data_IF_013684447387
#
_entry.id   IF_013684447387
#
_cell.length_a   1.000
_cell.length_b   1.000
_cell.length_c   1.000
_cell.angle_alpha   90.00
_cell.angle_beta   90.00
_cell.angle_gamma   90.00
#
_symmetry.space_group_name_H-M   'P 1'
#
loop_
_entity.id
_entity.type
_entity.pdbx_description
1 polymer ?
#
# COMPACT_ATOMS: atom_id res chain seq x y z
N UNK A 1 27.08 69.30 -15.72
CA UNK A 1 26.15 68.76 -15.28
C UNK A 1 25.82 67.76 -15.23
N UNK A 2 26.76 67.04 -14.40
CA UNK A 2 26.64 65.24 -14.33
C UNK A 2 25.46 64.69 -14.18
N UNK A 3 24.56 64.45 -15.52
CA UNK A 3 23.28 63.17 -15.01
C UNK A 3 23.46 61.66 -14.44
N UNK A 4 23.59 61.34 -13.38
CA UNK A 4 23.67 60.54 -13.33
C UNK A 4 21.81 59.91 -13.20
N UNK A 5 21.96 58.42 -14.05
CA UNK A 5 20.70 57.39 -14.98
C UNK A 5 20.87 56.61 -13.47
N UNK A 6 19.97 56.31 -12.51
CA UNK A 6 19.91 55.06 -11.93
C UNK A 6 18.92 53.98 -12.70
N UNK A 7 19.86 53.01 -12.75
CA UNK A 7 18.94 51.73 -13.41
C UNK A 7 18.53 51.02 -12.52
N UNK A 8 17.26 51.03 -12.42
CA UNK A 8 16.15 50.17 -11.59
C UNK A 8 15.87 49.09 -11.82
N UNK A 9 16.44 47.83 -11.07
CA UNK A 9 16.84 46.32 -11.47
C UNK A 9 15.13 46.15 -10.78
N UNK A 10 14.34 46.01 -11.53
CA UNK A 10 13.28 45.22 -11.41
C UNK A 10 13.26 43.85 -11.34
N UNK A 11 13.51 42.85 -10.02
CA UNK A 11 13.55 41.39 -10.20
C UNK A 11 12.01 40.81 -9.69
N UNK A 12 12.08 40.29 -11.09
CA UNK A 12 10.48 39.82 -11.28
C UNK A 12 10.51 38.54 -10.75
N UNK A 13 10.31 38.19 -9.06
CA UNK A 13 10.06 36.97 -8.17
C UNK A 13 8.85 36.12 -9.22
N UNK A 14 9.05 35.16 -10.04
CA UNK A 14 7.87 34.42 -10.39
C UNK A 14 8.05 33.15 -9.49
N UNK A 15 6.93 33.60 -8.76
CA UNK A 15 5.70 32.44 -7.53
C UNK A 15 5.42 31.51 -8.31
N UNK A 16 6.05 30.65 -9.06
CA UNK A 16 5.80 29.49 -9.11
C UNK A 16 4.52 28.54 -8.26
N UNK A 17 3.50 28.88 -8.19
CA UNK A 17 2.09 28.58 -7.68
C UNK A 17 1.99 27.08 -7.78
N UNK A 18 2.41 26.01 -6.84
CA UNK A 18 2.10 24.90 -6.92
C UNK A 18 0.96 24.59 -6.64
N UNK A 19 0.44 24.47 -8.05
CA UNK A 19 -0.97 23.78 -8.00
C UNK A 19 -1.04 22.28 -6.86
N UNK A 20 -2.11 22.58 -5.83
CA UNK A 20 -2.44 21.75 -4.69
C UNK A 20 -3.22 20.49 -5.35
N UNK A 21 -2.23 19.72 -5.68
CA UNK A 21 -2.98 18.01 -6.15
C UNK A 21 -3.88 17.83 -5.18
N UNK A 22 -5.04 17.40 -6.07
CA UNK A 22 -6.34 17.72 -5.78
C UNK A 22 -5.62 15.93 -4.54
N UNK A 23 -6.18 15.81 -3.43
CA UNK A 23 -5.92 14.23 -2.45
C UNK A 23 -6.74 13.49 -3.21
N UNK A 24 -5.90 12.48 -3.40
CA UNK A 24 -6.21 10.77 -3.83
C UNK A 24 -6.95 10.40 -2.96
N UNK A 25 -8.48 10.16 -3.77
CA UNK A 25 -9.18 9.27 -3.55
C UNK A 25 -9.56 7.87 -4.08
N UNK A 26 -9.30 6.81 -3.35
CA UNK A 26 -9.21 5.67 -3.90
C UNK A 26 -10.86 4.63 -3.40
N UNK A 27 -11.23 3.97 -4.22
CA UNK A 27 -12.66 3.41 -3.60
C UNK A 27 -13.01 1.69 -4.05
N UNK A 28 -11.23 1.56 -4.39
CA UNK A 28 -10.92 0.28 -4.53
C UNK A 28 -9.57 0.04 -4.55
N UNK A 29 -8.95 -1.43 -4.12
CA UNK A 29 -7.56 -1.78 -4.31
C UNK A 29 -7.76 -2.95 -4.90
N UNK A 30 -6.65 -3.14 -5.77
CA UNK A 30 -6.45 -4.70 -6.93
C UNK A 30 -4.67 -4.91 -6.48
N UNK A 31 -4.50 -6.26 -5.87
CA UNK A 31 -3.10 -6.81 -5.80
C UNK A 31 -2.84 -7.59 -6.79
N UNK A 32 -1.94 -7.43 -7.59
CA UNK A 32 -1.77 -8.30 -8.68
C UNK A 32 -0.54 -9.53 -8.22
N UNK A 33 -0.83 -10.57 -7.71
CA UNK A 33 0.39 -11.02 -7.14
C UNK A 33 1.42 -11.54 -8.21
N UNK A 34 0.85 -11.93 -9.39
CA UNK A 34 2.23 -12.12 -10.40
C UNK A 34 3.22 -10.86 -11.02
N UNK A 35 2.40 -10.10 -10.66
CA UNK A 35 2.98 -8.74 -11.27
C UNK A 35 3.94 -7.94 -10.04
N UNK A 36 3.34 -8.53 -8.79
CA UNK A 36 4.12 -8.06 -7.79
C UNK A 36 3.65 -6.46 -7.51
N UNK A 37 2.30 -6.09 -7.73
CA UNK A 37 1.58 -4.67 -8.19
C UNK A 37 0.39 -4.68 -6.88
N UNK A 38 0.42 -3.23 -6.46
CA UNK A 38 -0.64 -2.85 -5.41
C UNK A 38 -1.12 -1.86 -6.33
N UNK A 39 -2.73 -1.63 -6.90
CA UNK A 39 -3.25 -0.55 -7.52
C UNK A 39 -4.57 0.10 -6.78
N UNK A 40 -4.21 1.24 -6.86
CA UNK A 40 -5.24 2.03 -6.66
C UNK A 40 -6.28 2.45 -7.47
N UNK A 41 -7.63 2.52 -7.20
CA UNK A 41 -8.56 2.30 -8.26
C UNK A 41 -9.55 3.66 -7.83
N UNK A 42 -10.12 4.53 -8.71
CA UNK A 42 -11.09 5.71 -8.65
C UNK A 42 -12.52 5.45 -9.70
N UNK A 43 -13.38 5.04 -9.26
CA UNK A 43 -14.47 4.90 -10.47
C UNK A 43 -13.59 3.85 -11.92
N UNK A 44 -13.00 3.42 -11.06
CA UNK A 44 -12.74 1.45 -12.30
C UNK A 44 -11.24 1.85 -13.02
N UNK A 45 -11.06 3.34 -12.56
CA UNK A 45 -9.49 3.70 -13.23
C UNK A 45 -8.55 3.49 -12.39
N UNK A 46 -7.26 2.83 -12.90
CA UNK A 46 -6.20 2.75 -12.14
C UNK A 46 -5.67 4.57 -11.83
N UNK A 47 -5.54 4.81 -10.66
CA UNK A 47 -5.28 6.33 -10.28
C UNK A 47 -3.61 5.96 -9.83
N UNK A 48 -3.24 4.93 -9.30
CA UNK A 48 -1.48 4.56 -8.97
C UNK A 48 -1.12 3.44 -8.72
N UNK A 49 -0.38 2.97 -9.10
CA UNK A 49 0.45 1.50 -8.86
C UNK A 49 1.56 1.88 -8.56
N UNK A 50 1.66 0.38 -7.30
CA UNK A 50 3.28 0.16 -6.30
C UNK A 50 3.79 -0.84 -6.48
N UNK A 51 4.96 -1.22 -6.75
CA UNK A 51 5.28 -2.48 -6.66
C UNK A 51 5.32 -2.74 -5.17
N UNK A 52 4.87 -3.95 -4.81
CA UNK A 52 5.43 -5.06 -3.29
C UNK A 52 6.20 -6.01 -3.05
N UNK A 53 6.17 -6.16 -2.16
CA UNK A 53 7.09 -7.20 -1.40
C UNK A 53 5.84 -8.32 -0.56
N UNK A 54 5.61 -9.74 -1.00
CA UNK A 54 4.45 -10.27 -0.96
C UNK A 54 4.87 -11.12 0.03
N UNK A 55 4.29 -12.53 0.59
CA UNK A 55 4.64 -13.76 1.74
C UNK A 55 5.83 -14.53 0.59
N UNK A 56 6.35 -14.91 1.70
CA UNK A 56 8.17 -15.35 1.29
C UNK A 56 7.36 -16.80 -0.02
N UNK A 57 5.96 -17.34 0.06
CA UNK A 57 6.01 -18.19 -0.78
C UNK A 57 4.43 -17.77 -1.49
N UNK A 58 4.74 -16.81 -2.31
CA UNK A 58 3.46 -15.87 -2.92
C UNK A 58 2.14 -16.93 -3.63
N UNK A 59 2.91 -18.04 -4.23
CA UNK A 59 2.50 -18.63 -4.96
C UNK A 59 1.32 -20.00 -4.53
N UNK A 60 -0.08 -19.20 -5.48
CA UNK A 60 -1.57 -19.73 -4.80
C UNK A 60 -1.84 -19.33 -3.47
N UNK A 61 -3.42 -19.40 -3.10
CA UNK A 61 -3.84 -18.50 -2.23
C UNK A 61 -3.22 -19.27 -0.82
N UNK A 62 -3.46 -18.87 0.53
CA UNK A 62 -2.93 -18.74 1.69
C UNK A 62 -4.21 -19.51 1.72
N UNK A 63 -3.67 -20.63 2.77
CA UNK A 63 -4.65 -21.95 3.01
C UNK A 63 -4.77 -22.19 4.91
N UNK A 64 -3.57 -21.97 5.39
CA UNK A 64 -2.99 -22.16 6.87
C UNK A 64 -1.93 -21.35 7.27
N UNK A 65 -1.74 -20.90 8.51
CA UNK A 65 -1.29 -20.56 9.28
C UNK A 65 0.50 -20.75 8.55
N UNK A 66 1.28 -19.65 8.97
CA UNK A 66 2.68 -20.53 8.73
C UNK A 66 2.70 -20.87 7.26
N UNK A 67 1.65 -20.60 6.23
CA UNK A 67 1.99 -21.23 4.86
C UNK A 67 2.85 -20.15 4.17
N UNK A 68 3.20 -18.60 4.19
CA UNK A 68 3.86 -17.57 4.11
C UNK A 68 3.17 -17.32 2.41
N UNK A 69 1.91 -17.50 2.74
CA UNK A 69 1.29 -17.42 1.31
C UNK A 69 0.19 -15.74 1.37
N UNK A 70 0.25 -14.74 0.44
CA UNK A 70 -0.67 -13.90 0.58
C UNK A 70 -2.03 -14.91 0.05
N UNK A 71 -3.43 -13.98 0.41
CA UNK A 71 -4.08 -14.44 0.65
C UNK A 71 -4.92 -13.88 -1.09
N UNK A 72 -5.71 -14.97 -1.60
CA UNK A 72 -6.57 -14.63 -2.97
C UNK A 72 -8.23 -14.58 -2.69
N UNK A 73 -8.23 -13.84 -3.12
CA UNK A 73 -10.14 -13.33 -3.10
C UNK A 73 -10.34 -12.07 -3.01
N UNK A 74 -11.73 -11.31 -2.99
CA UNK A 74 -12.01 -10.05 -2.31
C UNK A 74 -12.10 -10.37 -0.80
N UNK A 75 -11.92 -8.91 0.08
CA UNK A 75 -11.87 -8.53 1.58
C UNK A 75 -12.01 -7.24 1.27
N UNK A 76 -11.79 -6.67 2.50
CA UNK A 76 -12.00 -4.88 3.06
C UNK A 76 -11.13 -4.73 3.80
N UNK A 77 -11.05 -3.20 3.78
CA UNK A 77 -9.81 -2.49 4.23
C UNK A 77 -10.51 -2.58 5.46
N UNK A 78 -10.41 -3.08 6.99
CA UNK A 78 -11.49 -2.87 7.95
C UNK A 78 -10.39 -2.20 8.96
N UNK A 79 -9.54 -1.70 9.38
CA UNK A 79 -8.86 -1.43 10.19
C UNK A 79 -7.25 -1.17 9.71
N UNK A 80 -7.29 0.02 11.12
CA UNK A 80 -5.49 0.82 10.77
C UNK A 80 -4.88 1.26 12.07
N UNK A 81 -3.82 0.87 11.73
CA UNK A 81 -3.04 0.99 12.91
C UNK A 81 -1.72 1.96 12.79
N UNK A 82 -1.74 2.94 13.57
CA UNK A 82 -0.93 4.22 13.16
C UNK A 82 0.41 4.20 13.99
N UNK A 83 0.75 3.24 14.70
CA UNK A 83 1.67 2.35 15.92
C UNK A 83 2.03 1.69 15.76
N UNK A 84 2.11 1.26 14.27
CA UNK A 84 2.76 -0.46 13.84
C UNK A 84 3.97 -0.31 14.14
N UNK A 85 4.35 -1.60 14.52
CA UNK A 85 5.58 -2.16 14.08
C UNK A 85 6.30 -1.84 12.79
N UNK A 86 5.31 -1.88 11.92
CA UNK A 86 6.33 -1.70 10.21
C UNK A 86 5.31 0.09 9.41
N UNK A 87 6.04 0.92 10.55
CA UNK A 87 5.94 2.42 9.83
C UNK A 87 4.23 2.57 10.61
N UNK A 88 2.94 2.19 9.08
CA UNK A 88 1.63 1.92 9.55
C UNK A 88 1.38 0.74 8.88
N UNK A 89 -0.21 0.36 9.06
CA UNK A 89 -0.81 -0.55 8.96
C UNK A 89 -2.34 -0.32 8.35
N UNK A 90 -2.67 -1.29 7.64
CA UNK A 90 -4.20 -1.37 6.68
C UNK A 90 -4.21 -2.64 7.01
N UNK A 91 -5.33 -2.83 7.89
CA UNK A 91 -5.60 -4.76 7.94
C UNK A 91 -6.84 -5.22 6.51
N UNK A 92 -6.16 -6.04 6.37
CA UNK A 92 -7.18 -6.61 5.05
C UNK A 92 -8.18 -7.63 5.67
N UNK A 93 -9.37 -7.75 5.99
CA UNK A 93 -10.24 -8.41 6.58
C UNK A 93 -10.29 -10.38 6.02
N UNK A 94 -9.25 -10.69 6.19
CA UNK A 94 -8.62 -12.32 5.89
C UNK A 94 -8.54 -12.76 7.72
N UNK A 95 -9.18 -14.16 7.54
CA UNK A 95 -9.43 -14.68 6.88
C UNK A 95 -11.06 -14.54 6.99
N UNK A 96 -11.81 -14.56 5.88
CA UNK A 96 -13.40 -14.27 5.71
C UNK A 96 -14.12 -15.51 6.07
N UNK A 97 -15.49 -15.97 5.35
CA UNK A 97 -16.16 -16.89 5.59
C UNK A 97 -16.09 -17.98 4.90
N UNK A 98 -15.68 -17.59 3.69
CA UNK A 98 -14.71 -18.74 2.64
C UNK A 98 -13.93 -19.96 3.05
N UNK A 99 -12.55 -18.97 3.59
CA UNK A 99 -11.46 -19.23 3.84
C UNK A 99 -11.39 -19.75 5.09
N UNK A 100 -12.15 -19.38 6.53
CA UNK A 100 -12.87 -20.45 7.48
C UNK A 100 -13.32 -21.55 6.89
N UNK A 101 -13.90 -21.78 6.37
CA UNK A 101 -15.09 -22.83 5.57
C UNK A 101 -13.83 -23.66 5.06
N UNK A 102 -13.10 -23.17 4.14
CA UNK A 102 -11.71 -24.01 3.55
C UNK A 102 -10.61 -24.39 4.72
N UNK A 103 -10.78 -24.00 5.63
CA UNK A 103 -9.52 -24.07 6.85
C UNK A 103 -10.25 -25.46 7.73
N UNK A 104 -11.79 -24.97 7.89
CA UNK A 104 -12.04 -26.05 8.80
C UNK A 104 -12.42 -27.85 8.20
N UNK A 105 -12.64 -27.71 6.90
CA UNK A 105 -12.40 -28.71 5.81
C UNK A 105 -10.79 -29.19 5.79
N UNK A 106 -10.11 -28.47 5.90
CA UNK A 106 -8.76 -29.26 5.84
C UNK A 106 -7.95 -29.41 7.36
N UNK A 107 -8.85 -29.14 8.44
CA UNK A 107 -8.39 -29.36 10.07
C UNK A 107 -7.41 -28.62 10.13
N UNK A 108 -6.88 -27.70 9.60
CA UNK A 108 -6.06 -26.37 9.75
C UNK A 108 -6.82 -25.14 10.70
N UNK A 109 -5.95 -24.10 11.41
CA UNK A 109 -6.46 -22.95 11.17
C UNK A 109 -5.77 -22.05 10.07
N UNK A 110 -6.66 -20.87 9.37
CA UNK A 110 -6.40 -20.50 7.99
C UNK A 110 -5.21 -19.28 8.57
N UNK A 111 -4.77 -18.79 10.14
CA UNK A 111 -4.39 -17.89 10.34
C UNK A 111 -5.02 -16.56 10.29
N UNK A 112 -4.48 -14.97 10.22
CA UNK A 112 -4.84 -13.93 10.16
C UNK A 112 -3.95 -12.87 10.14
N UNK A 113 -4.30 -11.72 10.37
CA UNK A 113 -3.37 -10.87 10.99
C UNK A 113 -2.49 -10.12 9.91
N UNK A 114 -3.61 -10.22 8.24
CA UNK A 114 -2.85 -9.84 7.29
C UNK A 114 -2.99 -8.00 6.80
N UNK A 115 -2.38 -7.51 6.30
CA UNK A 115 -1.93 -6.31 6.46
C UNK A 115 -1.41 -5.57 5.16
N UNK A 116 -1.49 -4.54 4.54
CA UNK A 116 -0.95 -3.72 3.63
C UNK A 116 -0.20 -2.45 5.09
N UNK A 117 1.35 -2.63 4.53
CA UNK A 117 2.08 -2.15 5.66
C UNK A 117 3.23 -1.69 4.94
N UNK A 118 4.21 -0.47 5.80
CA UNK A 118 5.28 0.27 5.64
C UNK A 118 6.11 -1.08 6.02
N UNK A 119 7.79 -0.59 6.37
CA UNK A 119 9.00 -1.26 6.58
C UNK A 119 8.89 -1.48 8.14
N UNK A 120 9.49 -2.19 8.86
CA UNK A 120 10.06 -2.61 10.29
C UNK A 120 10.22 -0.76 10.61
N UNK A 121 9.81 -1.03 11.71
CA UNK A 121 10.00 0.34 12.64
C UNK A 121 12.17 0.26 12.53
N UNK A 122 12.80 1.88 12.53
CA UNK A 122 14.17 1.43 11.84
C UNK A 122 15.19 1.19 10.51
N UNK A 123 14.20 1.09 9.72
CA UNK A 123 14.32 0.23 8.55
C UNK A 123 13.85 1.08 7.20
N UNK A 124 13.39 1.93 7.52
CA UNK A 124 12.76 2.86 5.90
C UNK A 124 13.50 3.45 5.15
N UNK A 125 15.17 3.49 5.78
CA UNK A 125 16.19 3.65 5.15
C UNK A 125 16.10 2.73 3.58
N UNK A 126 16.01 1.46 4.08
CA UNK A 126 16.24 0.48 2.84
C UNK A 126 15.28 0.48 1.40
N UNK A 127 13.71 1.51 1.85
CA UNK A 127 13.06 1.97 0.74
C UNK A 127 12.85 1.01 -0.55
N UNK A 128 12.94 1.16 -1.50
CA UNK A 128 12.59 0.33 -2.78
C UNK A 128 13.13 -1.03 -2.60
N UNK A 129 14.63 -1.07 -2.24
CA UNK A 129 15.13 -2.18 -2.34
C UNK A 129 14.73 -3.70 -1.47
N UNK A 130 13.45 -3.40 -0.57
CA UNK A 130 12.46 -4.50 0.08
C UNK A 130 11.97 -5.31 -0.74
N UNK A 131 11.97 -4.89 -1.99
CA UNK A 131 11.34 -5.40 -2.76
C UNK A 131 12.15 -6.54 -3.61
N UNK A 132 13.58 -6.14 -3.52
CA UNK A 132 14.61 -7.75 -3.99
C UNK A 132 14.00 -9.00 -3.98
N UNK A 133 12.88 -9.43 -2.32
CA UNK A 133 12.61 -10.81 -2.08
C UNK A 133 11.03 -10.64 -1.98
N UNK A 134 10.58 -11.49 -2.30
CA UNK A 134 8.95 -11.91 -1.01
C UNK A 134 9.88 -11.78 0.39
N UNK A 135 9.05 -11.36 1.42
CA UNK A 135 9.92 -11.64 2.58
C UNK A 135 9.03 -11.80 3.92
N UNK A 136 7.41 -11.54 3.60
CA UNK A 136 6.65 -11.24 5.03
C UNK A 136 6.10 -12.71 4.66
N UNK A 137 4.74 -12.52 5.91
CA UNK A 137 4.40 -13.93 6.28
C UNK A 137 2.75 -13.81 5.90
N UNK A 138 2.63 -13.56 4.67
CA UNK A 138 1.23 -13.23 3.69
C UNK A 138 0.66 -11.49 3.77
N UNK A 139 1.33 -10.84 4.17
CA UNK A 139 1.27 -9.60 4.11
C UNK A 139 1.65 -8.76 2.56
N UNK A 140 1.60 -7.53 2.68
CA UNK A 140 1.52 -6.63 1.38
C UNK A 140 2.26 -5.45 2.45
N UNK A 141 4.18 -5.65 1.49
CA UNK A 141 4.50 -4.81 2.16
C UNK A 141 5.11 -3.44 0.97
N UNK A 142 4.60 -2.24 1.14
CA UNK A 142 5.04 -1.19 0.76
C UNK A 142 6.55 -0.36 1.14
N UNK A 143 7.06 0.83 0.41
CA UNK A 143 7.83 1.46 1.25
C UNK A 143 7.63 2.43 1.97
N UNK A 144 7.71 3.32 3.32
CA UNK A 144 7.15 3.89 4.33
C UNK A 144 5.86 5.46 3.23
N UNK A 145 6.79 6.00 2.62
CA UNK A 145 6.46 7.16 1.58
C UNK A 145 4.76 6.63 1.36
N UNK A 146 4.87 5.20 0.88
CA UNK A 146 4.13 4.43 -0.08
C UNK A 146 2.92 4.06 0.69
N UNK A 147 2.65 4.01 2.15
CA UNK A 147 1.93 3.44 2.97
C UNK A 147 1.40 4.89 3.41
N UNK A 148 2.05 5.93 3.17
CA UNK A 148 1.64 7.43 3.95
C UNK A 148 0.60 7.10 2.97
N UNK A 149 1.12 7.54 1.54
CA UNK A 149 0.21 7.89 0.18
C UNK A 149 -1.15 6.66 0.56
N UNK A 150 -1.33 5.59 0.30
CA UNK A 150 -2.05 4.35 0.29
C UNK A 150 -2.92 4.85 1.53
N UNK A 151 -2.35 4.93 2.31
CA UNK A 151 -3.29 5.84 3.81
C UNK A 151 -4.40 6.27 3.62
N UNK A 152 -3.63 7.93 3.33
CA UNK A 152 -4.52 8.62 2.99
C UNK A 152 -5.45 8.78 1.66
N UNK A 153 -5.23 8.26 0.82
CA UNK A 153 -5.91 7.79 -0.61
C UNK A 153 -6.95 6.71 -0.12
N UNK A 154 -7.43 5.98 0.60
CA UNK A 154 -8.69 5.00 0.84
C UNK A 154 -8.89 5.19 2.28
N UNK A 155 -10.43 4.72 2.43
CA UNK A 155 -11.04 4.80 3.69
C UNK A 155 -11.61 3.19 4.25
N UNK A 156 -12.01 3.38 5.55
CA UNK A 156 -11.98 1.93 6.17
C UNK A 156 -13.03 1.46 5.43
N UNK A 157 -13.76 0.22 5.34
CA UNK A 157 -14.49 -0.28 4.65
C UNK A 157 -14.01 -0.67 3.39
N UNK A 158 -12.87 0.25 2.64
CA UNK A 158 -12.69 0.17 1.05
C UNK A 158 -12.39 -1.65 0.75
N UNK A 159 -12.98 -1.97 -0.36
CA UNK A 159 -13.02 -3.08 -1.50
C UNK A 159 -11.42 -3.68 -1.52
N UNK A 160 -10.55 -4.67 -1.03
CA UNK A 160 -9.61 -5.27 -1.79
C UNK A 160 -9.62 -6.04 -2.34
N UNK A 161 -9.45 -6.36 -3.31
CA UNK A 161 -9.14 -7.92 -4.53
C UNK A 161 -7.67 -7.99 -4.69
N UNK A 162 -7.18 -9.15 -3.94
CA UNK A 162 -6.17 -10.01 -4.53
C UNK A 162 -5.89 -11.29 -5.53
N UNK A 163 -5.61 -11.20 -6.61
CA UNK A 163 -5.48 -11.94 -8.07
C UNK A 163 -4.28 -12.46 -7.72
N UNK A 164 -3.87 -13.93 -8.32
CA UNK A 164 -2.80 -14.37 -8.42
C UNK A 164 -1.95 -13.79 -9.58
#
# INVERSE_FOLDING_TARGET
>A
MRIRMLTAWILCALVMARAAEKPLHADRVVVLKKERTLQLLSEGKVIRTYKVALGGDPVGPKARRGDHKTPEGEYVLDSRNSKSQFHRSIHISYPNARDRAQARRSGVSPGGDVFIHGLPNGYGWVGASHRARDWNDGCVAVTNEEIEEIWNAVADGTPIEIRP
#
